data_IF_880773513514
#
_entry.id   IF_880773513514
#
_cell.length_a   1.000
_cell.length_b   1.000
_cell.length_c   1.000
_cell.angle_alpha   90.00
_cell.angle_beta   90.00
_cell.angle_gamma   90.00
#
_symmetry.space_group_name_H-M   'P 1'
#
loop_
_entity.id
_entity.type
_entity.pdbx_description
1 polymer ?
#
# COMPACT_ATOMS: atom_id res chain seq x y z
N UNK A 1 -9.85 -16.68 -6.51
CA UNK A 1 -8.51 -16.31 -7.38
C UNK A 1 -7.78 -14.65 -6.68
N UNK A 2 -9.24 -13.81 -6.44
CA UNK A 2 -9.23 -12.79 -5.79
C UNK A 2 -7.58 -12.54 -4.43
N UNK A 3 -7.61 -13.29 -3.62
CA UNK A 3 -6.70 -13.08 -2.87
C UNK A 3 -5.50 -13.92 -3.08
N UNK A 4 -4.91 -14.36 -3.69
CA UNK A 4 -3.63 -14.75 -4.08
C UNK A 4 -3.24 -14.10 -4.82
N UNK A 5 -3.73 -12.75 -5.67
CA UNK A 5 -3.14 -11.80 -6.78
C UNK A 5 -3.27 -10.44 -5.30
N UNK A 6 -3.51 -10.65 -4.36
CA UNK A 6 -3.41 -9.51 -3.28
C UNK A 6 -1.66 -10.07 -2.53
N UNK A 7 -2.02 -10.99 -2.46
CA UNK A 7 -0.55 -11.09 -2.16
C UNK A 7 0.49 -11.27 -3.15
N UNK A 8 0.67 -11.75 -4.00
CA UNK A 8 1.62 -11.49 -4.94
C UNK A 8 2.08 -10.55 -5.72
N UNK A 9 1.24 -9.41 -5.43
CA UNK A 9 1.29 -7.94 -6.13
C UNK A 9 1.44 -7.45 -4.67
N UNK A 10 1.34 -7.59 -3.33
CA UNK A 10 1.41 -7.25 -2.33
C UNK A 10 3.31 -7.63 -2.12
N UNK A 11 3.47 -8.69 -2.24
CA UNK A 11 5.23 -9.42 -2.47
C UNK A 11 5.73 -8.01 -3.15
N UNK A 12 5.67 -8.42 -4.49
CA UNK A 12 6.22 -7.45 -5.65
C UNK A 12 6.75 -5.78 -5.51
N UNK A 13 5.25 -5.46 -4.94
CA UNK A 13 5.47 -3.73 -4.59
C UNK A 13 6.10 -3.68 -3.35
N UNK A 14 5.78 -4.42 -2.10
CA UNK A 14 7.00 -4.26 -1.09
C UNK A 14 8.07 -4.29 -1.50
N UNK A 15 8.92 -5.16 -2.36
CA UNK A 15 10.32 -5.35 -2.50
C UNK A 15 10.86 -4.33 -3.54
N UNK A 16 9.51 -3.59 -4.49
CA UNK A 16 9.70 -2.61 -5.31
C UNK A 16 10.21 -1.36 -4.37
N UNK A 17 9.19 -1.10 -3.18
CA UNK A 17 9.20 -0.11 -2.60
C UNK A 17 10.11 0.16 -1.33
N UNK A 18 10.75 -1.89 -0.98
CA UNK A 18 12.08 -1.41 -0.29
C UNK A 18 13.22 -0.95 -0.73
N UNK A 19 13.23 -1.30 -1.74
CA UNK A 19 14.35 -1.49 -3.06
C UNK A 19 14.37 0.36 -2.97
N UNK A 20 13.39 0.51 -3.43
CA UNK A 20 13.60 2.35 -3.37
C UNK A 20 13.65 3.09 -1.85
N UNK A 21 13.56 2.90 -0.63
CA UNK A 21 14.12 2.87 0.62
C UNK A 21 15.51 3.02 0.58
N UNK A 22 16.16 1.40 -0.15
CA UNK A 22 17.94 1.63 0.27
C UNK A 22 18.07 2.72 -0.76
N UNK A 23 17.52 3.12 -1.94
CA UNK A 23 17.66 4.49 -2.73
C UNK A 23 17.67 5.42 -1.85
N UNK A 24 16.49 5.95 -1.74
CA UNK A 24 16.21 7.01 -0.37
C UNK A 24 17.30 7.32 0.59
N UNK A 25 17.94 6.22 1.57
CA UNK A 25 19.26 6.03 2.02
C UNK A 25 20.41 6.67 1.63
N UNK A 26 20.52 5.77 0.54
CA UNK A 26 21.64 6.04 -0.44
C UNK A 26 22.00 7.34 -0.63
N UNK A 27 20.86 8.50 -1.74
CA UNK A 27 20.61 9.59 -1.35
C UNK A 27 21.19 10.45 -0.42
N UNK A 28 20.64 10.29 0.77
CA UNK A 28 20.42 11.13 2.06
C UNK A 28 22.09 10.88 3.04
N UNK A 29 22.43 9.57 2.68
CA UNK A 29 23.51 9.50 3.46
C UNK A 29 25.05 9.33 2.77
N UNK A 30 25.15 9.11 1.61
CA UNK A 30 26.28 8.31 0.54
C UNK A 30 26.12 9.25 -0.62
N UNK A 31 25.19 10.15 -1.50
CA UNK A 31 25.74 10.47 -2.57
C UNK A 31 26.05 11.68 -2.43
N UNK A 32 26.99 11.76 -3.53
CA UNK A 32 27.82 13.19 -3.36
C UNK A 32 27.12 14.50 -3.50
N UNK A 33 26.15 14.84 -3.53
CA UNK A 33 25.05 15.74 -3.20
C UNK A 33 24.49 15.76 -2.48
N UNK A 34 24.65 14.76 -1.06
CA UNK A 34 24.07 14.14 -0.49
C UNK A 34 23.50 15.33 0.63
N UNK A 35 23.85 16.99 1.01
CA UNK A 35 23.95 18.02 1.57
C UNK A 35 22.20 18.51 1.12
N UNK A 36 21.85 18.40 0.22
CA UNK A 36 20.47 18.91 -0.81
C UNK A 36 19.87 18.07 -0.29
N UNK A 37 19.63 16.59 0.27
CA UNK A 37 18.90 15.40 0.42
C UNK A 37 18.86 16.12 2.20
N UNK A 38 20.10 16.17 2.94
CA UNK A 38 19.82 16.72 3.94
C UNK A 38 18.73 18.05 4.12
N UNK A 39 19.27 19.06 3.35
CA UNK A 39 18.32 20.23 3.95
C UNK A 39 17.01 20.48 3.71
N UNK A 40 16.90 19.64 2.68
CA UNK A 40 15.27 19.37 2.64
C UNK A 40 14.70 18.20 3.24
N UNK A 41 15.21 17.59 4.10
CA UNK A 41 14.34 15.92 4.46
C UNK A 41 12.96 16.33 4.55
N UNK A 42 12.49 17.52 5.24
CA UNK A 42 11.27 17.63 6.00
C UNK A 42 10.29 18.32 4.96
N UNK A 43 10.71 18.70 3.76
CA UNK A 43 10.19 19.04 2.94
C UNK A 43 10.12 18.96 1.57
N UNK A 44 9.04 19.39 0.45
CA UNK A 44 9.64 19.17 -0.80
C UNK A 44 9.40 17.63 -1.50
N UNK A 45 10.51 17.59 -2.35
CA UNK A 45 9.91 16.05 -3.47
C UNK A 45 10.93 15.02 -2.67
N UNK A 46 11.94 15.38 -1.58
CA UNK A 46 12.54 14.14 -0.71
C UNK A 46 11.15 13.60 0.19
N UNK A 47 10.33 14.37 1.09
CA UNK A 47 9.64 14.22 2.08
C UNK A 47 8.43 13.60 1.58
N UNK A 48 8.47 13.88 -0.10
CA UNK A 48 7.21 13.15 -0.59
C UNK A 48 7.62 11.88 -1.22
N UNK A 49 8.86 11.50 -1.30
CA UNK A 49 9.40 10.54 -1.73
C UNK A 49 8.97 9.25 -0.41
N UNK A 50 9.76 10.39 0.77
CA UNK A 50 9.60 9.24 1.88
C UNK A 50 8.05 8.30 2.21
N UNK A 51 7.09 9.74 1.93
CA UNK A 51 5.93 9.21 2.18
C UNK A 51 5.00 8.39 1.13
N UNK A 52 5.47 7.97 0.08
CA UNK A 52 5.64 7.04 -1.12
C UNK A 52 6.37 5.57 -0.58
N UNK A 53 7.61 5.67 -0.15
CA UNK A 53 8.02 4.84 0.31
C UNK A 53 7.25 3.92 1.61
N UNK A 54 7.40 4.72 2.75
CA UNK A 54 6.55 4.16 3.59
C UNK A 54 4.71 3.47 3.74
N UNK A 55 4.17 4.28 3.00
CA UNK A 55 3.02 3.77 2.23
C UNK A 55 3.19 2.46 1.21
N UNK A 56 3.79 2.75 0.60
CA UNK A 56 4.29 1.42 -0.23
C UNK A 56 4.20 0.35 0.12
N UNK A 57 5.23 0.53 1.44
CA UNK A 57 5.60 -0.61 1.51
C UNK A 57 4.53 -1.23 3.00
N UNK A 58 3.67 0.06 3.23
CA UNK A 58 2.56 -0.57 4.24
C UNK A 58 1.67 -1.01 3.77
N UNK A 59 1.11 -0.63 2.41
CA UNK A 59 -0.29 -0.61 1.63
C UNK A 59 0.03 -2.20 0.72
N UNK A 60 1.68 -2.35 0.66
CA UNK A 60 1.83 -4.15 0.13
C UNK A 60 1.46 -4.92 1.00
N UNK A 61 1.88 -4.57 2.63
CA UNK A 61 1.84 -5.69 3.47
C UNK A 61 0.88 -5.72 3.80
N UNK A 62 -0.42 -4.59 3.67
CA UNK A 62 -1.58 -4.78 3.95
C UNK A 62 -2.38 -5.61 2.90
N UNK A 63 -2.67 -5.57 1.79
CA UNK A 63 -2.90 -6.22 0.64
C UNK A 63 -2.46 -7.82 0.99
N UNK A 64 -0.87 -8.39 1.25
CA UNK A 64 -1.03 -9.66 1.65
C UNK A 64 -1.77 -10.02 2.62
N UNK A 65 -1.71 -9.31 3.66
CA UNK A 65 -2.54 -9.56 4.78
C UNK A 65 -4.33 -9.66 4.03
N UNK A 66 -4.43 -9.48 3.73
CA UNK A 66 -5.98 -9.19 3.42
C UNK A 66 -6.15 -10.38 2.14
N UNK A 67 -5.31 -10.45 1.22
CA UNK A 67 -5.26 -11.81 0.12
C UNK A 67 -5.19 -12.98 1.34
N UNK A 68 -4.52 -13.51 2.06
CA UNK A 68 -4.54 -14.30 3.06
C UNK A 68 -5.76 -14.47 4.07
N UNK A 69 -6.50 -13.50 4.24
CA UNK A 69 -7.61 -13.62 5.05
C UNK A 69 -8.41 -13.82 4.23
N UNK A 70 -8.61 -13.37 2.82
CA UNK A 70 -9.39 -13.27 2.26
C UNK A 70 -9.70 -14.76 1.43
N UNK A 71 -8.18 -15.67 1.06
CA UNK A 71 -8.56 -16.70 0.58
C UNK A 71 -8.73 -17.43 2.19
N UNK A 72 -8.50 -17.34 3.13
CA UNK A 72 -8.83 -18.34 4.14
C UNK A 72 -10.00 -18.71 4.99
N UNK A 73 -10.68 -17.36 4.69
CA UNK A 73 -12.04 -17.17 4.91
C UNK A 73 -13.53 -17.06 3.91
N UNK A 74 -12.47 -17.38 3.02
CA UNK A 74 -13.35 -16.95 1.55
C UNK A 74 -14.76 -17.44 1.47
N UNK A 75 -15.23 -18.74 2.27
CA UNK A 75 -16.26 -18.83 2.46
C UNK A 75 -17.43 -18.31 3.18
N UNK A 76 -16.58 -17.91 4.30
CA UNK A 76 -17.27 -16.89 5.52
C UNK A 76 -17.39 -15.57 5.13
N UNK A 77 -16.75 -14.78 4.05
CA UNK A 77 -17.00 -13.63 3.92
C UNK A 77 -17.47 -13.63 2.64
N UNK A 78 -18.06 -12.18 2.93
CA UNK A 78 -19.17 -11.64 1.86
C UNK A 78 -18.25 -10.85 1.44
N UNK A 79 -18.08 -10.53 -0.64
CA UNK A 79 -17.67 -9.72 -1.10
C UNK A 79 -16.28 -9.32 -1.06
N UNK A 80 -15.98 -10.88 -1.17
CA UNK A 80 -14.01 -10.84 -1.31
C UNK A 80 -13.76 -10.47 -2.32
N UNK A 81 -14.21 -10.33 -3.38
CA UNK A 81 -13.37 -9.88 -4.80
C UNK A 81 -13.63 -8.47 -4.50
N UNK A 82 -15.04 -7.71 -4.13
CA UNK A 82 -14.83 -5.93 -3.95
C UNK A 82 -13.75 -5.78 -3.24
N UNK A 83 -13.42 -6.28 -1.95
CA UNK A 83 -12.49 -6.18 -0.97
C UNK A 83 -11.04 -5.97 -1.66
N UNK A 84 -10.95 -7.12 -2.03
CA UNK A 84 -9.72 -7.51 -3.17
C UNK A 84 -9.15 -6.51 -4.01
N UNK A 85 -10.29 -6.21 -4.50
CA UNK A 85 -10.06 -5.07 -5.64
C UNK A 85 -9.58 -3.64 -5.18
N UNK A 86 -10.64 -3.23 -3.73
CA UNK A 86 -9.97 -1.98 -3.29
C UNK A 86 -8.92 -2.13 -2.29
N UNK A 87 -8.36 -2.88 -2.36
CA UNK A 87 -7.09 -2.88 -1.32
C UNK A 87 -5.71 -3.31 -2.87
N UNK A 88 -6.15 -3.53 -3.94
CA UNK A 88 -5.33 -3.84 -4.66
C UNK A 88 -5.07 -2.20 -5.42
N UNK A 89 -6.49 -1.58 -5.73
CA UNK A 89 -6.40 0.12 -6.10
C UNK A 89 -6.13 0.71 -5.29
N UNK A 90 -5.84 0.21 -3.85
CA UNK A 90 -5.42 1.22 -2.85
C UNK A 90 -3.82 1.33 -3.10
N UNK A 91 -3.10 0.63 -3.93
CA UNK A 91 -1.76 1.06 -4.11
C UNK A 91 -1.38 1.78 -5.55
N UNK A 92 -2.30 2.14 -6.05
CA UNK A 92 -2.41 3.53 -6.79
C UNK A 92 -1.84 4.79 -5.86
N UNK A 93 -1.69 4.81 -4.49
CA UNK A 93 -1.91 5.69 -3.80
C UNK A 93 -0.30 6.30 -3.92
N UNK A 94 0.75 4.95 -3.15
CA UNK A 94 2.07 5.39 -3.33
C UNK A 94 2.32 5.19 -4.55
N UNK A 95 1.85 4.74 -5.67
CA UNK A 95 2.36 4.75 -7.07
C UNK A 95 2.00 6.30 -7.74
N UNK A 96 0.89 6.87 -7.11
CA UNK A 96 0.52 8.16 -7.46
C UNK A 96 1.38 9.29 -6.91
N UNK A 97 2.07 9.18 -5.47
CA UNK A 97 3.13 10.05 -5.06
C UNK A 97 4.37 10.11 -6.05
N UNK A 98 4.74 8.81 -5.81
CA UNK A 98 5.58 8.82 -7.16
C UNK A 98 5.53 9.47 -8.40
N UNK A 99 4.68 9.27 -9.01
CA UNK A 99 4.09 9.73 -10.04
C UNK A 99 3.75 11.48 -10.35
N UNK A 100 3.36 12.20 -9.58
CA UNK A 100 3.41 13.28 -8.87
C UNK A 100 4.79 14.04 -8.60
N UNK A 101 5.65 13.42 -7.81
CA UNK A 101 7.01 14.22 -7.64
C UNK A 101 7.36 14.06 -8.62
N UNK A 102 7.99 12.44 -9.83
CA UNK A 102 8.59 12.59 -10.95
C UNK A 102 7.78 13.18 -12.10
N UNK A 103 6.85 12.87 -12.18
CA UNK A 103 6.02 12.95 -13.93
C UNK A 103 4.89 14.26 -13.92
N UNK A 104 5.02 14.89 -12.78
CA UNK A 104 3.56 15.80 -12.44
C UNK A 104 2.71 15.68 -12.84
N UNK A 105 1.92 14.62 -12.34
CA UNK A 105 0.77 13.50 -12.10
C UNK A 105 -0.29 14.22 -11.26
N UNK A 106 -1.50 14.74 -11.32
CA UNK A 106 -2.34 15.10 -10.72
C UNK A 106 -2.41 13.94 -9.15
N UNK A 107 -3.01 14.58 -8.40
CA UNK A 107 -3.06 14.05 -6.87
C UNK A 107 -4.38 13.48 -6.82
N UNK A 108 -5.00 13.25 -7.79
CA UNK A 108 -6.20 12.52 -8.23
C UNK A 108 -6.14 10.56 -7.91
N UNK A 109 -4.70 10.72 -8.47
CA UNK A 109 -4.60 9.26 -7.95
C UNK A 109 -3.77 9.08 -6.60
N UNK A 110 -3.37 9.55 -6.15
CA UNK A 110 -3.54 9.50 -4.47
C UNK A 110 -4.66 9.04 -3.80
N UNK A 111 -5.47 10.41 -3.86
CA UNK A 111 -6.72 10.32 -3.30
C UNK A 111 -7.81 9.19 -3.81
N UNK A 112 -7.54 8.83 -4.62
CA UNK A 112 -8.25 7.26 -5.41
C UNK A 112 -8.02 6.32 -4.43
N UNK A 113 -6.41 6.25 -4.49
CA UNK A 113 -5.71 5.07 -3.59
C UNK A 113 -5.96 5.25 -2.24
N UNK A 114 -5.92 5.90 -1.84
CA UNK A 114 -6.10 6.05 -0.28
C UNK A 114 -7.63 6.05 0.30
N UNK A 115 -8.05 6.43 -0.59
CA UNK A 115 -10.07 6.05 -0.31
C UNK A 115 -10.58 4.73 -0.83
N UNK A 116 -9.25 4.07 -2.10
CA UNK A 116 -9.78 2.81 -1.73
C UNK A 116 -8.97 1.46 -0.91
N UNK A 117 -8.14 2.01 -0.49
CA UNK A 117 -7.55 1.13 0.95
C UNK A 117 -8.11 1.45 2.33
N UNK A 118 -8.77 2.45 2.23
CA UNK A 118 -9.27 2.41 3.48
C UNK A 118 -10.29 1.58 3.67
N UNK A 119 -11.07 2.35 2.33
CA UNK A 119 -12.70 1.25 2.61
C UNK A 119 -12.16 0.10 2.40
N UNK A 120 -10.85 -0.77 1.80
CA UNK A 120 -10.83 -2.23 1.86
C UNK A 120 -10.69 -2.87 3.26
N UNK A 121 -9.93 -1.78 4.02
CA UNK A 121 -9.52 -2.26 5.24
C UNK A 121 -10.78 -2.37 6.49
N UNK A 122 -11.71 -1.08 6.79
CA UNK A 122 -12.60 -0.78 7.20
C UNK A 122 -13.38 -1.35 7.01
N UNK A 123 -13.61 -2.38 5.53
CA UNK A 123 -15.11 -3.22 5.08
C UNK A 123 -14.40 -4.70 5.34
N UNK A 124 -12.79 -5.06 5.45
CA UNK A 124 -12.64 -6.05 5.99
C UNK A 124 -12.77 -6.11 7.09
N UNK A 125 -12.46 -5.26 8.60
CA UNK A 125 -12.88 -5.06 9.90
C UNK A 125 -14.37 -5.35 10.59
N UNK A 126 -15.04 -4.61 9.82
CA UNK A 126 -16.25 -5.04 9.95
C UNK A 126 -16.82 -6.14 8.92
N UNK A 127 -16.32 -6.92 8.26
CA UNK A 127 -16.70 -8.17 7.88
C UNK A 127 -16.54 -9.20 8.73
N UNK A 128 -15.39 -9.17 9.29
CA UNK A 128 -15.06 -9.99 10.31
C UNK A 128 -15.62 -9.64 11.95
N UNK A 129 -16.53 -8.32 12.31
CA UNK A 129 -17.40 -8.45 13.57
C UNK A 129 -18.40 -9.01 13.16
N UNK A 130 -19.03 -9.62 11.96
CA UNK A 130 -20.37 -9.67 11.56
C UNK A 130 -20.19 -11.11 11.73
N UNK A 131 -18.65 -12.10 11.44
CA UNK A 131 -18.45 -13.52 11.56
C UNK A 131 -19.50 -13.84 12.56
N UNK A 132 -20.31 -14.90 12.18
CA UNK A 132 -21.01 -15.28 13.47
C UNK A 132 -19.64 -16.64 13.56
N UNK A 133 -19.80 -16.56 15.08
CA UNK A 133 -19.23 -18.00 15.81
C UNK A 133 -19.68 -19.01 15.80
N UNK A 134 -18.77 -19.87 14.57
CA UNK A 134 -19.70 -21.47 14.83
C UNK A 134 -19.46 -22.35 15.77
N UNK A 135 -20.15 -21.61 16.44
CA UNK A 135 -20.54 -22.43 17.77
C UNK A 135 -19.68 -24.15 17.43
N UNK A 136 -18.69 -24.23 17.99
CA UNK A 136 -18.10 -25.55 18.04
C UNK A 136 -19.09 -27.21 18.89
N UNK A 137 -19.66 -27.49 18.34
CA UNK A 137 -19.59 -29.35 18.55
C UNK A 137 -18.43 -29.32 19.12
#
# INVERSE_FOLDING_TARGET
MHGKNNIAIGFLVMGAFMLYGFLLIYLRDFAPDKQAWVDSYSSGKHFEARLAHVHGNLFAFLNVVVGYLLLHFRERLRHVAAISWLAIAGLLMPMGILAEVYLGAPPVFVLIGAIAMTTSVFWLGVSFFKLKQVNGH
#
